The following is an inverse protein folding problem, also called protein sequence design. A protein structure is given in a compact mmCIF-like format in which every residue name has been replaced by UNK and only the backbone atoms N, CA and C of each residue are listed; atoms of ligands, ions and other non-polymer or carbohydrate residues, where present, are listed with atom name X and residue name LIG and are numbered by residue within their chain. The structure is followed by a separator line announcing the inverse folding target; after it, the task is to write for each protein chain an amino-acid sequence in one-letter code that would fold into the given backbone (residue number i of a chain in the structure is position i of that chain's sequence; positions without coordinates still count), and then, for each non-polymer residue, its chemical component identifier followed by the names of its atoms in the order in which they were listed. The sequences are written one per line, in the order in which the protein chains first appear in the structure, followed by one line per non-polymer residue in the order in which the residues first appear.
data_IF_861494349012
#
_entry.id   IF_861494349012
#
_cell.length_a   1.000
_cell.length_b   1.000
_cell.length_c   1.000
_cell.angle_alpha   90.00
_cell.angle_beta   90.00
_cell.angle_gamma   90.00
#
_symmetry.space_group_name_H-M   'P 1'
#
loop_
_entity.id
_entity.type
_entity.pdbx_description
1 polymer ?
#
# COMPACT_ATOMS: atom_id res chain seq x y z
N UNK A 1 -15.09 52.47 10.53
CA UNK A 1 -14.38 52.03 9.17
C UNK A 1 -13.88 50.39 9.84
N UNK A 2 -13.86 49.45 10.62
CA UNK A 2 -13.60 48.08 11.24
C UNK A 2 -14.30 47.16 10.75
N UNK A 3 -14.21 46.19 9.02
CA UNK A 3 -14.66 45.21 8.63
C UNK A 3 -13.62 43.81 8.91
N UNK A 4 -13.45 43.32 10.48
CA UNK A 4 -12.97 42.23 10.72
C UNK A 4 -13.87 41.58 9.97
N UNK A 5 -13.52 40.39 8.73
CA UNK A 5 -14.23 39.29 8.42
C UNK A 5 -13.70 38.36 9.20
N UNK A 6 -15.06 37.17 9.87
CA UNK A 6 -14.74 36.22 11.01
C UNK A 6 -14.25 35.21 10.40
N UNK A 7 -12.93 34.90 11.20
CA UNK A 7 -12.54 33.53 10.59
C UNK A 7 -13.03 32.29 10.98
N UNK A 8 -13.30 32.05 9.26
CA UNK A 8 -14.02 30.99 9.38
C UNK A 8 -13.07 29.63 10.24
N UNK A 9 -13.90 29.12 11.33
CA UNK A 9 -13.41 28.24 11.84
C UNK A 9 -13.25 26.83 11.04
N UNK A 10 -12.33 26.41 10.97
CA UNK A 10 -12.51 24.84 10.11
C UNK A 10 -12.57 24.18 11.37
N UNK A 11 -13.62 23.37 11.22
CA UNK A 11 -14.06 22.59 12.18
C UNK A 11 -12.75 21.16 12.68
N UNK A 12 -12.93 21.00 13.61
CA UNK A 12 -11.21 20.41 14.35
C UNK A 12 -12.05 18.58 13.67
N UNK A 13 -11.43 17.99 13.16
CA UNK A 13 -11.36 16.52 12.55
C UNK A 13 -11.68 15.89 13.73
N UNK A 14 -12.48 15.27 13.99
CA UNK A 14 -13.13 14.70 14.60
C UNK A 14 -12.30 12.95 14.36
N UNK A 15 -11.26 12.84 15.40
CA UNK A 15 -10.62 11.68 14.97
C UNK A 15 -11.38 10.52 15.53
N UNK A 16 -11.51 10.07 14.84
CA UNK A 16 -12.43 8.68 14.70
C UNK A 16 -11.40 7.64 15.08
N UNK A 17 -11.76 7.24 16.41
CA UNK A 17 -10.85 5.56 16.53
C UNK A 17 -11.53 4.71 16.03
N UNK A 18 -10.40 3.75 15.92
CA UNK A 18 -10.98 2.11 15.83
C UNK A 18 -10.30 1.16 16.18
N UNK A 19 -11.03 0.20 16.75
CA UNK A 19 -10.37 -0.77 16.63
C UNK A 19 -9.84 -2.10 15.60
N UNK A 20 -8.83 -2.52 15.72
CA UNK A 20 -8.49 -2.99 14.49
C UNK A 20 -7.45 -3.83 14.89
N UNK A 21 -6.88 -5.19 14.48
CA UNK A 21 -5.45 -5.59 14.28
C UNK A 21 -4.37 -5.60 13.47
N UNK A 22 -3.18 -6.09 13.32
CA UNK A 22 -2.07 -5.25 13.08
C UNK A 22 -2.02 -5.77 11.19
N UNK A 23 -2.90 -6.38 10.90
CA UNK A 23 -2.63 -6.78 9.38
C UNK A 23 -3.71 -5.57 9.09
N UNK A 24 -5.10 -5.26 9.47
CA UNK A 24 -5.91 -4.79 9.28
C UNK A 24 -5.02 -3.31 8.89
N UNK A 25 -4.35 -2.46 10.22
CA UNK A 25 -3.59 -1.07 10.50
C UNK A 25 -2.83 -1.25 9.27
N UNK A 26 -1.80 -2.11 8.91
CA UNK A 26 -0.87 -2.16 7.42
C UNK A 26 -1.22 -2.27 6.33
N UNK A 27 -2.13 -2.82 6.21
CA UNK A 27 -2.90 -2.45 4.57
C UNK A 27 -3.51 -1.35 4.77
N UNK A 28 -4.30 -1.21 5.88
CA UNK A 28 -4.59 0.53 5.85
C UNK A 28 -3.97 1.90 5.30
N UNK A 29 -2.57 1.79 6.21
CA UNK A 29 -1.34 2.77 5.50
C UNK A 29 -1.05 2.21 4.52
N UNK A 30 -0.76 1.00 4.02
CA UNK A 30 0.27 0.58 2.78
C UNK A 30 -0.86 0.87 1.78
N UNK A 31 -2.00 0.61 1.74
CA UNK A 31 -3.08 0.61 0.51
C UNK A 31 -3.16 2.38 0.38
N UNK A 32 -3.53 3.04 1.09
CA UNK A 32 -3.34 4.30 1.10
C UNK A 32 -2.19 5.29 0.32
N UNK A 33 -1.16 4.77 0.62
CA UNK A 33 0.14 5.96 0.10
C UNK A 33 0.64 4.96 -1.57
N UNK A 34 0.16 3.66 -1.44
CA UNK A 34 0.56 3.10 -2.85
C UNK A 34 0.23 3.16 -4.06
N UNK A 35 0.04 3.14 -5.23
CA UNK A 35 -0.51 2.95 -6.85
C UNK A 35 -0.68 1.76 -6.69
N UNK A 36 0.14 0.70 -6.78
CA UNK A 36 0.21 -0.48 -7.13
C UNK A 36 0.71 -1.61 -5.84
N UNK A 37 -0.20 -2.61 -5.40
CA UNK A 37 -0.09 -3.69 -4.89
C UNK A 37 -0.05 -4.86 -5.77
N UNK A 38 1.53 -5.55 -5.48
CA UNK A 38 2.06 -6.65 -6.17
C UNK A 38 1.88 -7.64 -4.98
N UNK A 39 0.77 -8.96 -4.85
CA UNK A 39 0.59 -9.77 -4.30
C UNK A 39 0.25 -11.10 -4.77
N UNK A 40 0.82 -11.77 -3.36
CA UNK A 40 0.97 -13.44 -3.32
C UNK A 40 0.19 -14.21 -1.84
N UNK A 41 -0.86 -14.86 -1.75
CA UNK A 41 -1.45 -14.95 -0.62
C UNK A 41 -0.70 -16.44 0.37
N UNK A 42 0.28 -15.64 1.71
CA UNK A 42 0.78 -16.51 2.42
C UNK A 42 0.85 -16.00 4.06
N UNK A 43 0.13 -17.01 4.29
CA UNK A 43 0.08 -16.67 6.01
C UNK A 43 1.02 -16.27 7.14
N UNK A 44 1.31 -15.37 8.21
CA UNK A 44 0.20 -15.13 8.42
C UNK A 44 -0.29 -13.38 7.68
N UNK A 45 0.48 -13.05 6.85
CA UNK A 45 0.34 -11.79 5.50
C UNK A 45 -0.50 -11.95 5.09
N UNK A 46 -1.76 -12.90 4.81
CA UNK A 46 -2.57 -13.20 3.47
C UNK A 46 -3.77 -12.05 3.75
N UNK A 47 -4.06 -11.37 4.83
CA UNK A 47 -4.98 -11.17 5.00
C UNK A 47 -4.97 -9.66 4.66
N UNK A 48 -3.90 -8.59 4.41
CA UNK A 48 -3.37 -7.70 4.29
C UNK A 48 -3.41 -7.71 2.64
N UNK A 49 -3.18 -8.72 1.77
CA UNK A 49 -3.32 -8.56 0.51
C UNK A 49 -4.40 -8.83 0.14
N UNK A 50 -5.86 -9.60 0.77
CA UNK A 50 -7.00 -9.74 0.78
C UNK A 50 -7.50 -8.33 0.53
N UNK A 51 -7.41 -7.79 2.17
CA UNK A 51 -8.14 -6.16 2.24
C UNK A 51 -7.59 -5.21 0.98
N UNK A 52 -6.33 -5.90 0.59
CA UNK A 52 -6.05 -4.80 -0.44
C UNK A 52 -7.10 -4.52 -1.73
N UNK A 53 -7.29 -6.01 -2.07
CA UNK A 53 -7.72 -6.29 -3.40
C UNK A 53 -9.40 -5.91 -2.99
N UNK A 54 -10.18 -6.37 -1.94
CA UNK A 54 -11.52 -6.45 -1.45
C UNK A 54 -11.70 -4.15 -1.52
N UNK A 55 -10.55 -3.48 -1.05
CA UNK A 55 -10.81 -2.56 -1.10
C UNK A 55 -10.70 -1.68 -2.51
N UNK A 56 -9.82 -2.37 -3.37
CA UNK A 56 -9.55 -1.87 -4.68
C UNK A 56 -10.81 -2.30 -5.35
N UNK A 57 -11.70 -3.62 -5.45
CA UNK A 57 -12.73 -3.58 -5.77
C UNK A 57 -14.01 -2.91 -5.43
N UNK A 58 -13.91 -2.30 -4.05
CA UNK A 58 -14.97 -1.35 -3.63
C UNK A 58 -14.63 0.13 -4.22
N UNK A 59 -13.68 0.04 -4.94
CA UNK A 59 -12.91 1.27 -5.69
C UNK A 59 -12.52 2.59 -4.28
N UNK A 60 -11.95 1.84 -3.08
CA UNK A 60 -11.54 3.02 -2.32
C UNK A 60 -10.30 3.58 -2.78
N UNK A 61 -10.15 4.75 -3.15
CA UNK A 61 -9.19 5.57 -3.21
C UNK A 61 -7.73 5.62 -2.36
N UNK A 62 -6.83 5.94 -2.52
CA UNK A 62 -5.36 6.30 -1.99
C UNK A 62 -5.18 7.76 -2.12
N UNK A 63 -4.60 8.00 -1.15
CA UNK A 63 -4.14 9.56 -1.08
C UNK A 63 -3.50 10.22 -2.34
N UNK A 64 -3.71 9.76 -3.19
CA UNK A 64 -2.89 10.48 -4.90
C UNK A 64 -4.56 10.70 -5.57
N UNK A 65 -5.50 10.08 -4.96
CA UNK A 65 -6.58 10.21 -5.48
C UNK A 65 -7.55 9.12 -7.22
N UNK A 66 -6.40 7.99 -7.02
CA UNK A 66 -6.59 6.85 -7.72
C UNK A 66 -7.23 5.59 -6.58
N UNK A 67 -7.32 4.65 -7.47
CA UNK A 67 -8.02 3.02 -6.89
C UNK A 67 -5.97 2.62 -7.32
N UNK A 68 -5.61 2.05 -6.19
CA UNK A 68 -4.80 1.33 -6.42
C UNK A 68 -4.89 0.13 -7.37
N UNK A 69 -3.68 -0.38 -8.64
CA UNK A 69 -3.83 -1.49 -8.88
C UNK A 69 -3.46 -2.78 -8.12
N UNK A 70 -4.55 -3.39 -7.89
CA UNK A 70 -4.39 -4.58 -6.84
C UNK A 70 -3.87 -5.83 -7.93
N UNK A 71 -2.92 -6.00 -7.82
CA UNK A 71 -2.77 -7.77 -8.68
C UNK A 71 -1.69 -9.13 -8.41
N UNK A 72 -2.58 -10.07 -8.23
CA UNK A 72 -1.85 -11.50 -7.69
C UNK A 72 -1.15 -12.24 -8.72
N UNK A 73 -0.14 -12.53 -8.19
CA UNK A 73 1.30 -13.36 -9.42
C UNK A 73 0.74 -14.78 -9.29
N UNK A 74 2.03 -15.15 -9.57
CA UNK A 74 2.02 -17.05 -9.48
C UNK A 74 3.15 -17.38 -8.29
N UNK A 75 3.81 -16.41 -7.56
CA UNK A 75 4.55 -16.43 -6.94
C UNK A 75 4.80 -15.25 -6.01
N UNK A 76 5.30 -15.49 -4.65
CA UNK A 76 6.21 -14.55 -4.23
C UNK A 76 7.37 -14.07 -4.65
N UNK A 77 8.14 -14.60 -5.65
CA UNK A 77 9.24 -14.19 -6.91
C UNK A 77 8.77 -13.34 -7.44
N UNK A 78 7.54 -14.00 -8.45
CA UNK A 78 6.74 -12.84 -9.07
C UNK A 78 6.62 -11.52 -8.51
N UNK A 79 5.71 -11.43 -7.65
CA UNK A 79 4.94 -10.57 -6.67
C UNK A 79 5.99 -9.44 -6.66
N UNK A 80 7.25 -10.43 -5.91
CA UNK A 80 8.69 -9.29 -5.93
C UNK A 80 9.39 -8.69 -7.42
N UNK A 81 9.48 -9.47 -8.57
CA UNK A 81 9.39 -8.67 -9.73
C UNK A 81 9.21 -7.85 -10.20
N UNK A 82 7.36 -7.99 -9.99
CA UNK A 82 6.33 -7.24 -10.09
C UNK A 82 6.66 -5.94 -9.51
N UNK A 83 6.86 -5.65 -8.05
CA UNK A 83 7.21 -4.63 -7.55
C UNK A 83 8.46 -3.82 -8.36
N UNK A 84 9.49 -4.68 -8.73
CA UNK A 84 11.34 -4.09 -8.94
C UNK A 84 10.17 -3.24 -10.06
N UNK A 85 9.54 -3.77 -11.12
CA UNK A 85 9.42 -3.27 -12.33
C UNK A 85 8.45 -2.47 -12.13
N UNK A 86 7.94 -1.89 -11.43
CA UNK A 86 6.69 -1.13 -11.52
C UNK A 86 7.14 0.12 -10.10
N UNK A 87 8.55 0.12 -9.59
CA UNK A 87 9.16 1.03 -9.01
C UNK A 87 10.04 1.47 -10.17
N UNK A 88 10.65 1.06 -10.79
CA UNK A 88 11.34 1.42 -12.15
C UNK A 88 10.62 2.07 -13.27
N UNK A 89 9.47 1.93 -13.33
CA UNK A 89 8.52 2.84 -13.60
C UNK A 89 8.13 4.19 -13.30
N UNK A 90 8.65 4.10 -12.09
CA UNK A 90 7.89 5.23 -11.49
C UNK A 90 6.43 5.50 -10.30
N UNK A 91 5.77 4.21 -9.99
CA UNK A 91 5.05 4.54 -9.56
C UNK A 91 5.27 4.00 -7.96
N UNK A 92 5.01 4.17 -6.71
CA UNK A 92 4.72 3.91 -5.48
C UNK A 92 4.06 2.78 -5.22
N UNK A 93 4.77 1.45 -5.00
CA UNK A 93 4.25 0.08 -5.18
C UNK A 93 4.59 -0.90 -3.40
N UNK A 94 3.56 -1.44 -2.92
CA UNK A 94 3.78 -2.50 -2.49
C UNK A 94 3.43 -3.86 -2.37
N UNK A 95 4.01 -4.94 -1.30
CA UNK A 95 3.79 -6.33 -1.69
C UNK A 95 3.58 -6.17 0.26
N UNK A 96 2.83 -7.21 0.45
CA UNK A 96 2.46 -8.16 1.43
C UNK A 96 3.24 -10.03 1.75
N UNK A 97 4.13 -9.84 2.48
CA UNK A 97 4.83 -11.21 2.25
C UNK A 97 5.24 -11.66 3.97
N UNK A 98 5.63 -12.97 4.19
CA UNK A 98 6.15 -13.04 5.32
C UNK A 98 6.90 -15.03 5.23
N UNK A 99 7.80 -15.15 5.80
CA UNK A 99 8.34 -16.93 5.95
C UNK A 99 9.47 -16.70 4.86
N UNK A 100 8.83 -18.27 4.27
CA UNK A 100 9.04 -18.66 3.19
C UNK A 100 9.04 -17.93 1.84
N UNK A 101 8.11 -17.02 1.89
CA UNK A 101 7.54 -16.22 1.01
C UNK A 101 8.38 -15.04 0.96
N UNK A 102 9.07 -14.35 1.97
CA UNK A 102 10.19 -13.55 1.93
C UNK A 102 11.78 -13.69 1.40
N UNK A 103 11.86 -14.95 1.41
CA UNK A 103 12.86 -15.65 0.68
C UNK A 103 12.94 -15.89 -0.62
N UNK A 104 11.77 -15.97 -0.98
CA UNK A 104 11.76 -15.79 -3.04
C UNK A 104 11.80 -14.78 -3.05
N UNK A 105 11.89 -13.67 -2.14
CA UNK A 105 11.70 -12.35 -2.49
C UNK A 105 13.03 -11.55 -2.70
N UNK A 106 14.30 -12.32 -2.14
CA UNK A 106 15.65 -12.27 -2.13
C UNK A 106 15.98 -11.58 -3.25
N UNK A 107 16.33 -12.14 -4.59
CA UNK A 107 16.84 -11.96 -5.38
C UNK A 107 16.65 -10.50 -5.64
N UNK A 108 15.10 -10.10 -5.87
CA UNK A 108 14.63 -9.09 -6.53
C UNK A 108 14.77 -7.65 -5.53
N UNK A 109 15.12 -8.11 -3.99
CA UNK A 109 15.11 -7.24 -3.17
C UNK A 109 16.43 -6.82 -2.95
N UNK A 110 17.88 -7.03 -3.52
CA UNK A 110 19.10 -6.92 -4.17
C UNK A 110 18.80 -5.93 -5.37
N UNK A 111 18.11 -6.01 -6.31
CA UNK A 111 18.24 -5.16 -7.38
C UNK A 111 17.32 -4.52 -7.02
N UNK A 112 16.17 -4.27 -6.10
CA UNK A 112 15.42 -2.64 -5.94
C UNK A 112 16.40 -1.88 -4.99
N UNK A 113 17.04 -2.53 -4.09
CA UNK A 113 17.80 -1.94 -3.04
C UNK A 113 19.34 -1.17 -4.15
N UNK A 114 19.81 -1.80 -5.06
CA UNK A 114 20.72 -1.20 -5.41
C UNK A 114 20.45 -0.20 -6.63
N UNK A 115 19.35 -0.28 -7.12
CA UNK A 115 18.97 0.57 -8.07
C UNK A 115 17.98 2.01 -7.66
N UNK A 116 17.90 2.07 -6.49
CA UNK A 116 17.30 3.11 -5.46
C UNK A 116 18.28 3.97 -5.34
N UNK A 117 19.78 3.85 -4.99
CA UNK A 117 20.75 4.58 -4.54
C UNK A 117 21.34 5.55 -5.25
N UNK A 118 20.52 6.51 -6.43
CA UNK A 118 21.04 7.53 -7.39
C UNK A 118 20.21 8.85 -7.32
#
# INVERSE_FOLDING_TARGET
MNVLTPIVRVPAATHVRATMDGNTACAHVAYRVNEVCAIYPITPSSTMAELADEWAADGLHNIWGGIPVVQEMQSEGGAAGAVHGALQSGALTTTFTSSQGLLLMLPNMFKIAGELTA
#
